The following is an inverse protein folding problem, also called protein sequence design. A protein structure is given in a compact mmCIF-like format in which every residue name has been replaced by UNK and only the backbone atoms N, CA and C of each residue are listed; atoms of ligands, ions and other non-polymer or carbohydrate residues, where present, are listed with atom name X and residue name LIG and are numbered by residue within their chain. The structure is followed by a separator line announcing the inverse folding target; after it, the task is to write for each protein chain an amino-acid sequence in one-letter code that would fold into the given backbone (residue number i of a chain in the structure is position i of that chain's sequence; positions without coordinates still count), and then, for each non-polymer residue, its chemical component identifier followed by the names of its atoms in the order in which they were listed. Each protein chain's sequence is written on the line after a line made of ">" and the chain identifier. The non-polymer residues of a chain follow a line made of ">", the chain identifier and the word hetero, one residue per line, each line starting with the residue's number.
data_IF_996769012259
#
_entry.id   IF_996769012259
#
_cell.length_a   1.000
_cell.length_b   1.000
_cell.length_c   1.000
_cell.angle_alpha   90.00
_cell.angle_beta   90.00
_cell.angle_gamma   90.00
#
_symmetry.space_group_name_H-M   'P 1'
#
loop_
_entity.id
_entity.type
_entity.pdbx_description
1 polymer ?
#
# COMPACT_ATOMS: atom_id res chain seq x y z
N UNK A 1 31.46 22.25 41.17
CA UNK A 1 30.44 21.27 41.73
C UNK A 1 29.36 22.10 41.11
N UNK A 2 29.04 21.99 39.71
CA UNK A 2 28.23 20.97 38.44
C UNK A 2 26.77 21.16 38.97
N UNK A 3 26.27 21.69 38.01
CA UNK A 3 24.98 22.28 37.25
C UNK A 3 24.44 21.13 36.79
N UNK A 4 23.36 20.77 36.99
CA UNK A 4 22.37 20.01 36.86
C UNK A 4 21.58 20.37 35.33
N UNK A 5 22.20 19.82 34.35
CA UNK A 5 21.64 19.37 33.25
C UNK A 5 20.48 18.33 32.60
N UNK A 6 19.37 19.02 32.62
CA UNK A 6 18.55 17.15 32.45
C UNK A 6 18.25 16.77 30.83
N UNK A 7 19.15 15.79 30.56
CA UNK A 7 19.03 15.73 29.24
C UNK A 7 18.19 14.65 28.97
N UNK A 8 17.08 15.26 28.34
CA UNK A 8 15.89 14.83 27.68
C UNK A 8 16.26 13.25 26.29
N UNK A 9 16.25 12.01 26.87
CA UNK A 9 16.20 11.23 25.85
C UNK A 9 15.23 10.67 25.11
N UNK A 10 14.96 10.46 24.05
CA UNK A 10 13.42 10.13 23.22
C UNK A 10 14.08 8.69 22.72
N UNK A 11 13.58 7.15 23.46
CA UNK A 11 13.60 6.11 23.27
C UNK A 11 12.45 5.45 24.17
N UNK A 12 11.58 5.72 23.97
CA UNK A 12 10.66 4.55 24.84
C UNK A 12 9.29 4.37 24.28
N UNK A 13 9.35 3.92 23.18
CA UNK A 13 8.53 3.22 21.72
C UNK A 13 8.48 2.07 21.12
N UNK A 14 9.28 1.42 21.42
CA UNK A 14 10.25 0.02 21.22
C UNK A 14 9.12 -0.78 22.89
N UNK A 15 9.50 -0.64 23.56
CA UNK A 15 9.49 -1.44 25.14
C UNK A 15 7.80 -1.16 25.25
N UNK A 16 6.91 -0.31 24.17
CA UNK A 16 5.30 -0.86 24.09
C UNK A 16 5.03 -1.98 23.46
N UNK A 17 5.75 -2.18 22.60
CA UNK A 17 5.31 -2.98 21.69
C UNK A 17 5.26 -4.64 22.08
N UNK A 18 6.04 -4.85 22.96
CA UNK A 18 6.15 -6.36 23.84
C UNK A 18 4.72 -6.63 24.50
N UNK A 19 4.11 -5.87 24.83
CA UNK A 19 3.31 -5.87 25.52
C UNK A 19 1.64 -6.38 25.04
N UNK A 20 2.08 -6.42 23.48
CA UNK A 20 0.61 -6.49 22.42
C UNK A 20 0.86 -7.85 21.91
N UNK A 21 1.80 -8.72 22.62
CA UNK A 21 1.67 -10.21 21.78
C UNK A 21 0.96 -11.22 22.29
N UNK A 22 0.13 -11.70 22.39
CA UNK A 22 -1.10 -12.52 22.28
C UNK A 22 -0.09 -14.01 21.98
N UNK A 23 -0.23 -15.13 23.01
CA UNK A 23 0.34 -16.54 22.60
C UNK A 23 -1.15 -16.86 22.18
N UNK A 24 -0.48 -17.33 20.68
CA UNK A 24 -1.52 -18.47 20.09
C UNK A 24 -1.96 -19.98 20.77
N UNK A 25 -2.98 -20.29 20.87
CA UNK A 25 -3.38 -21.69 21.31
C UNK A 25 -3.75 -22.28 20.70
N UNK A 26 -3.50 -23.40 20.27
CA UNK A 26 -3.77 -24.30 19.11
C UNK A 26 -4.94 -25.44 19.35
N UNK A 27 -6.24 -24.65 19.04
CA UNK A 27 -7.59 -25.24 19.09
C UNK A 27 -7.32 -26.36 17.90
N UNK A 28 -7.24 -27.44 18.12
CA UNK A 28 -8.20 -28.14 16.86
C UNK A 28 -10.02 -28.75 17.66
N UNK A 29 -10.40 -28.77 16.04
CA UNK A 29 -11.92 -28.93 16.29
C UNK A 29 -12.21 -28.97 14.71
N UNK A 30 -12.88 -30.47 14.26
CA UNK A 30 -13.33 -30.54 13.02
C UNK A 30 -15.06 -30.44 13.46
N UNK A 31 -15.31 -29.77 12.02
CA UNK A 31 -16.35 -29.71 12.23
C UNK A 31 -17.23 -29.58 10.41
N UNK A 32 -17.67 -30.92 9.31
CA UNK A 32 -17.42 -30.52 8.05
C UNK A 32 -19.16 -30.06 8.09
N UNK A 33 -19.51 -29.09 6.79
CA UNK A 33 -20.77 -29.12 6.26
C UNK A 33 -20.18 -28.42 5.02
N UNK A 34 -20.90 -29.57 4.21
CA UNK A 34 -20.39 -29.17 2.83
C UNK A 34 -22.78 -28.24 2.57
N UNK A 35 -22.44 -27.01 1.82
CA UNK A 35 -23.04 -26.88 1.07
C UNK A 35 -23.14 -26.18 -0.30
N UNK A 36 -22.97 -26.86 -1.65
CA UNK A 36 -22.91 -26.41 -2.98
C UNK A 36 -23.95 -25.29 -2.79
N UNK A 37 -23.51 -23.76 -2.71
CA UNK A 37 -24.12 -23.04 -4.44
C UNK A 37 -23.00 -22.46 -4.98
N UNK A 38 -22.98 -22.67 -6.67
CA UNK A 38 -22.21 -21.94 -7.27
C UNK A 38 -22.43 -20.16 -7.21
N UNK A 39 -21.18 -20.04 -6.61
CA UNK A 39 -21.52 -18.54 -6.75
C UNK A 39 -21.56 -17.64 -8.56
N UNK A 40 -22.61 -17.13 -8.48
CA UNK A 40 -22.66 -16.25 -9.40
C UNK A 40 -21.48 -15.02 -9.22
N UNK A 41 -20.87 -14.37 -10.19
CA UNK A 41 -20.05 -13.24 -9.51
C UNK A 41 -20.85 -12.00 -9.13
N UNK A 42 -20.73 -11.25 -8.05
CA UNK A 42 -21.33 -10.23 -7.66
C UNK A 42 -21.96 -9.26 -8.26
N UNK A 43 -23.07 -9.29 -8.62
CA UNK A 43 -23.84 -8.46 -9.83
C UNK A 43 -24.14 -7.31 -8.53
N UNK A 44 -23.97 -6.00 -9.02
CA UNK A 44 -24.76 -5.09 -8.92
C UNK A 44 -25.73 -5.30 -8.58
N UNK A 45 -26.80 -4.82 -7.68
CA UNK A 45 -28.38 -4.34 -7.46
C UNK A 45 -28.50 -3.49 -7.75
N UNK A 46 -29.55 -2.73 -8.58
CA UNK A 46 -30.09 -1.27 -9.25
C UNK A 46 -30.03 -0.48 -8.00
N UNK A 47 -29.93 -0.83 -6.37
CA UNK A 47 -29.88 0.32 -5.47
C UNK A 47 -28.55 0.26 -5.55
N UNK A 48 -27.41 -0.17 -6.19
CA UNK A 48 -26.29 0.76 -5.84
C UNK A 48 -25.52 1.91 -6.87
N UNK A 49 -26.34 2.33 -7.90
CA UNK A 49 -26.54 3.06 -8.64
C UNK A 49 -27.12 4.69 -8.43
N UNK A 50 -27.80 4.75 -7.06
CA UNK A 50 -27.95 5.90 -6.51
C UNK A 50 -26.87 6.27 -6.03
N UNK A 51 -26.64 7.60 -6.12
CA UNK A 51 -25.37 8.62 -6.33
C UNK A 51 -25.42 9.25 -4.98
N UNK A 52 -24.17 9.33 -4.41
CA UNK A 52 -23.49 10.53 -3.43
C UNK A 52 -23.06 11.78 -3.83
N UNK A 53 -23.49 12.50 -4.60
CA UNK A 53 -22.77 13.50 -4.38
C UNK A 53 -22.11 14.58 -3.26
N UNK A 54 -22.07 14.03 -2.16
CA UNK A 54 -21.23 14.29 -0.71
C UNK A 54 -20.34 13.18 -0.57
N UNK A 55 -20.28 11.74 -1.29
CA UNK A 55 -19.06 10.73 -1.49
C UNK A 55 -18.32 11.19 -2.43
N UNK A 56 -18.48 11.92 -3.45
CA UNK A 56 -17.61 12.31 -4.41
C UNK A 56 -16.56 14.28 -3.84
N UNK A 57 -17.76 14.51 -3.49
CA UNK A 57 -16.91 15.81 -2.84
C UNK A 57 -15.91 15.49 -1.18
N UNK A 58 -16.58 14.47 -0.70
CA UNK A 58 -15.21 13.87 0.29
C UNK A 58 -13.91 12.84 -0.41
N UNK A 59 -14.54 12.33 -1.10
CA UNK A 59 -13.17 12.27 -2.32
C UNK A 59 -12.36 13.48 -2.52
N UNK A 60 -12.46 14.09 -3.60
CA UNK A 60 -11.81 15.71 -3.74
C UNK A 60 -11.34 16.49 -2.30
N UNK A 61 -12.38 16.58 -1.90
CA UNK A 61 -11.37 16.89 -0.05
C UNK A 61 -10.04 15.87 0.45
N UNK A 62 -10.51 15.04 0.38
CA UNK A 62 -9.55 14.17 0.89
C UNK A 62 -8.23 13.90 -0.02
N UNK A 63 -8.15 13.96 -1.42
CA UNK A 63 -7.27 13.91 -2.50
C UNK A 63 -6.47 15.51 -2.32
N UNK A 64 -7.43 16.39 -2.22
CA UNK A 64 -6.40 17.56 -1.75
C UNK A 64 -5.80 17.82 -0.67
N UNK A 65 -6.11 16.97 0.12
CA UNK A 65 -5.34 16.85 1.80
C UNK A 65 -3.94 15.99 1.68
N UNK A 66 -4.19 15.07 0.57
CA UNK A 66 -2.86 14.18 0.07
C UNK A 66 -2.05 14.74 -0.46
N UNK A 67 -2.63 15.52 -1.41
CA UNK A 67 -2.08 16.22 -2.22
C UNK A 67 -0.99 17.52 -1.41
N UNK A 68 -1.10 17.49 -0.55
CA UNK A 68 -0.52 18.52 0.31
C UNK A 68 0.58 18.45 0.63
N UNK A 69 0.33 16.84 0.97
CA UNK A 69 1.80 16.27 1.79
C UNK A 69 3.05 15.96 0.64
N UNK A 70 2.39 15.80 -0.54
CA UNK A 70 3.64 16.27 -1.76
C UNK A 70 4.14 17.84 -1.33
N UNK A 71 5.30 18.19 -1.59
CA UNK A 71 5.58 19.41 -1.75
C UNK A 71 5.72 20.23 -3.34
N UNK A 72 5.34 21.38 -2.81
CA UNK A 72 5.19 21.96 -4.46
C UNK A 72 6.57 21.76 -4.90
N UNK A 73 6.35 21.58 -6.12
CA UNK A 73 7.33 21.43 -7.13
C UNK A 73 8.57 22.90 -7.01
N UNK A 74 8.69 23.66 -6.15
CA UNK A 74 9.29 24.75 -6.40
C UNK A 74 10.30 24.64 -5.44
N UNK A 75 10.51 23.51 -4.58
CA UNK A 75 11.88 23.46 -3.36
C UNK A 75 12.49 22.01 -3.81
N UNK A 76 12.48 21.47 -5.11
CA UNK A 76 13.11 20.32 -4.91
C UNK A 76 14.29 19.90 -6.20
N UNK A 77 14.64 20.71 -6.73
CA UNK A 77 15.55 20.60 -7.99
C UNK A 77 17.11 19.89 -7.66
N UNK A 78 17.37 19.47 -5.87
CA UNK A 78 18.18 18.48 -5.70
C UNK A 78 17.96 16.56 -5.45
N UNK A 79 17.23 16.87 -4.66
CA UNK A 79 16.55 15.98 -3.93
C UNK A 79 15.96 14.80 -4.54
N UNK A 80 15.27 15.02 -5.72
CA UNK A 80 14.58 14.30 -6.42
C UNK A 80 15.19 13.42 -7.71
N UNK A 81 16.38 14.69 -7.96
CA UNK A 81 17.20 13.39 -9.05
C UNK A 81 18.37 12.16 -8.39
N UNK A 82 18.37 12.36 -6.80
CA UNK A 82 18.82 11.45 -6.31
C UNK A 82 17.94 10.16 -6.06
N UNK A 83 16.81 10.62 -5.31
CA UNK A 83 15.79 9.74 -5.34
C UNK A 83 14.55 8.80 -6.70
N UNK A 84 15.30 9.22 -7.70
CA UNK A 84 14.68 8.79 -9.02
C UNK A 84 14.93 7.26 -9.40
N UNK A 85 15.73 7.12 -9.21
CA UNK A 85 16.73 5.90 -10.05
C UNK A 85 16.76 5.04 -9.31
N UNK A 86 16.50 5.30 -7.51
CA UNK A 86 16.38 4.07 -6.43
C UNK A 86 14.68 4.02 -6.63
N UNK A 87 13.86 4.71 -6.79
CA UNK A 87 12.67 4.61 -6.78
C UNK A 87 12.11 3.74 -8.32
N UNK A 88 12.07 4.06 -9.47
CA UNK A 88 12.16 3.40 -10.55
C UNK A 88 12.62 1.84 -10.50
N UNK A 89 13.62 1.18 -9.43
CA UNK A 89 13.88 -0.12 -9.73
C UNK A 89 12.82 -0.55 -8.62
N UNK A 90 12.64 0.07 -7.70
CA UNK A 90 11.52 -0.30 -6.52
C UNK A 90 10.16 -0.23 -7.55
N UNK A 91 9.81 0.33 -7.97
CA UNK A 91 8.78 0.05 -8.85
C UNK A 91 8.47 -0.69 -9.60
N UNK A 92 9.39 -1.03 -10.17
CA UNK A 92 9.89 -1.83 -11.17
C UNK A 92 9.72 -3.31 -10.66
N UNK A 93 10.16 -3.21 -9.35
CA UNK A 93 10.35 -4.62 -8.67
C UNK A 93 8.61 -5.10 -8.09
N UNK A 94 8.22 -3.80 -7.63
CA UNK A 94 6.76 -3.69 -6.90
C UNK A 94 6.08 -4.87 -8.48
N UNK A 95 6.16 -3.83 -9.15
CA UNK A 95 5.26 -4.11 -10.80
C UNK A 95 5.26 -5.70 -11.03
N UNK A 96 6.64 -6.16 -11.18
CA UNK A 96 7.35 -7.50 -11.17
C UNK A 96 6.41 -8.99 -10.73
N UNK A 97 6.68 -8.51 -9.14
CA UNK A 97 5.69 -9.17 -8.28
C UNK A 97 4.45 -9.13 -8.16
N UNK A 98 3.74 -8.33 -8.21
CA UNK A 98 2.44 -7.98 -8.66
C UNK A 98 1.87 -8.77 -9.64
N UNK A 99 2.86 -9.44 -10.33
CA UNK A 99 2.20 -9.49 -11.71
C UNK A 99 2.28 -11.00 -11.91
N UNK A 100 3.49 -11.30 -10.73
CA UNK A 100 3.96 -12.95 -10.43
C UNK A 100 2.32 -13.42 -9.71
N UNK A 101 2.09 -12.72 -8.65
CA UNK A 101 0.54 -13.60 -7.96
C UNK A 101 -0.43 -13.30 -8.12
N UNK A 102 -0.29 -12.38 -9.57
CA UNK A 102 -1.86 -11.69 -9.86
C UNK A 102 -2.56 -10.65 -9.07
N UNK A 103 -1.83 -10.40 -8.32
CA UNK A 103 -2.26 -9.16 -7.07
C UNK A 103 -3.26 -8.15 -8.33
N UNK A 104 -4.35 -7.31 -7.52
CA UNK A 104 -5.26 -6.68 -7.96
C UNK A 104 -4.24 -4.94 -8.85
N UNK A 105 -4.56 -4.34 -9.65
CA UNK A 105 -3.97 -3.83 -9.82
C UNK A 105 -4.15 -2.52 -8.52
N UNK A 106 -4.98 -2.18 -7.37
CA UNK A 106 -5.33 -1.83 -6.82
C UNK A 106 -4.07 -1.73 -5.22
N UNK A 107 -3.84 -3.08 -5.72
CA UNK A 107 -2.31 -3.66 -4.52
C UNK A 107 -1.34 -2.85 -5.30
N UNK A 108 -0.47 -2.73 -6.53
CA UNK A 108 0.46 -2.29 -7.12
C UNK A 108 0.29 -0.79 -6.54
N UNK A 109 -0.99 0.65 -7.10
CA UNK A 109 -1.10 1.73 -6.61
C UNK A 109 -0.94 2.03 -5.22
N UNK A 110 -1.54 1.23 -4.04
CA UNK A 110 -1.63 1.25 -3.03
C UNK A 110 0.15 0.93 -2.25
N UNK A 111 0.17 0.06 -2.86
CA UNK A 111 2.18 -0.46 -2.29
C UNK A 111 3.22 1.01 -2.83
N UNK A 112 2.69 1.36 -4.19
CA UNK A 112 3.35 2.19 -4.66
C UNK A 112 3.22 3.87 -3.95
N UNK A 113 1.81 4.20 -3.87
CA UNK A 113 1.52 5.33 -2.95
C UNK A 113 2.21 4.94 -1.55
N UNK A 114 2.26 4.38 -0.70
CA UNK A 114 2.83 3.80 0.83
C UNK A 114 4.39 3.99 0.22
N UNK A 115 5.20 3.47 -0.38
CA UNK A 115 6.59 3.96 -0.48
C UNK A 115 6.95 5.00 -1.14
N UNK A 116 6.24 5.63 -1.98
CA UNK A 116 6.45 7.02 -2.67
C UNK A 116 6.09 7.99 -0.86
N UNK A 117 5.17 8.06 -0.39
CA UNK A 117 5.06 8.78 1.53
C UNK A 117 6.18 8.55 1.96
N UNK A 118 6.76 6.95 1.86
CA UNK A 118 7.54 7.03 3.40
C UNK A 118 8.82 7.34 2.81
N UNK A 119 9.58 7.33 1.51
CA UNK A 119 10.54 8.05 0.83
C UNK A 119 10.56 9.50 1.23
N UNK A 120 9.35 10.30 0.61
CA UNK A 120 8.97 11.54 1.30
C UNK A 120 9.43 12.14 2.65
N UNK A 121 8.74 11.42 3.31
CA UNK A 121 8.34 11.37 4.94
C UNK A 121 9.48 11.13 5.48
N UNK A 122 10.57 10.33 5.67
CA UNK A 122 11.49 9.55 5.74
C UNK A 122 12.75 10.40 5.33
N UNK A 123 13.73 11.66 5.50
CA UNK A 123 14.49 12.12 4.87
C UNK A 123 15.40 10.72 4.45
N UNK A 124 15.36 10.41 4.14
CA UNK A 124 15.97 9.33 3.14
C UNK A 124 17.49 9.55 2.81
N UNK A 125 18.93 9.50 3.68
CA UNK A 125 20.04 9.50 3.42
C UNK A 125 20.19 8.46 2.55
N UNK A 126 20.04 8.10 1.45
CA UNK A 126 20.18 7.32 0.46
C UNK A 126 21.43 7.13 0.00
N UNK A 127 22.35 7.87 0.04
CA UNK A 127 23.47 8.27 -0.50
C UNK A 127 24.67 6.99 -0.78
N UNK A 128 24.24 5.79 0.55
CA UNK A 128 25.02 4.57 0.46
C UNK A 128 23.92 3.14 0.97
N UNK A 129 22.70 3.14 0.89
CA UNK A 129 21.81 2.16 1.29
C UNK A 129 20.70 1.56 0.21
N UNK A 130 21.20 1.03 -1.15
CA UNK A 130 20.18 0.54 -2.04
C UNK A 130 18.96 -0.20 -1.53
N UNK A 131 19.57 -1.23 -0.40
CA UNK A 131 18.68 -2.15 0.48
C UNK A 131 17.55 -1.64 1.01
N UNK A 132 17.64 -0.54 1.54
CA UNK A 132 16.95 -0.28 2.42
C UNK A 132 15.29 0.34 1.50
N UNK A 133 15.76 0.94 0.41
CA UNK A 133 14.68 1.32 -0.44
C UNK A 133 13.79 -0.05 -0.68
N UNK A 134 14.67 -1.15 -1.16
CA UNK A 134 14.26 -2.48 -1.55
C UNK A 134 13.47 -2.90 -0.22
N UNK A 135 13.75 -3.15 0.63
CA UNK A 135 13.06 -3.55 2.23
C UNK A 135 11.93 -2.82 2.00
N UNK A 136 12.00 -1.31 1.84
CA UNK A 136 11.03 -0.46 2.16
C UNK A 136 9.52 -0.91 1.08
N UNK A 137 10.24 -1.09 -0.65
CA UNK A 137 9.66 -1.63 -1.64
C UNK A 137 8.82 -2.81 -1.02
N UNK A 138 9.53 -4.21 -0.57
CA UNK A 138 9.27 -5.38 -0.19
C UNK A 138 8.06 -5.05 0.88
N UNK A 139 8.38 -4.29 1.83
CA UNK A 139 7.29 -4.14 2.96
C UNK A 139 6.21 -3.02 2.31
N UNK A 140 6.20 -2.37 1.77
CA UNK A 140 4.82 -1.90 0.98
C UNK A 140 4.06 -2.77 0.17
N UNK A 141 4.46 -3.34 -0.64
CA UNK A 141 3.80 -4.30 -1.19
C UNK A 141 3.41 -6.01 -0.25
N UNK A 142 3.54 -6.04 0.88
CA UNK A 142 3.15 -6.60 1.77
C UNK A 142 2.05 -6.10 2.40
N UNK A 143 2.24 -5.09 2.74
CA UNK A 143 0.85 -4.05 3.74
C UNK A 143 0.16 -3.77 2.57
N UNK A 144 0.43 -3.63 1.47
CA UNK A 144 -0.60 -3.53 0.47
C UNK A 144 -1.29 -4.47 -0.20
N UNK A 145 -0.85 -5.70 -0.11
CA UNK A 145 -1.44 -6.84 -0.84
C UNK A 145 -2.17 -7.54 0.83
N UNK A 146 -1.99 -7.09 2.31
CA UNK A 146 -2.78 -7.62 3.52
C UNK A 146 -3.96 -6.45 3.48
N UNK A 147 -3.93 -5.13 2.86
CA UNK A 147 -5.13 -4.57 3.13
C UNK A 147 -5.93 -4.48 1.70
N UNK A 148 -5.59 -5.43 0.74
CA UNK A 148 -6.37 -5.04 -0.65
C UNK A 148 -6.68 -6.50 -0.96
N UNK A 149 -6.08 -7.83 -0.80
CA UNK A 149 -5.96 -9.10 -1.16
C UNK A 149 -6.85 -10.21 -0.24
N UNK A 150 -7.40 -11.03 -0.36
CA UNK A 150 -8.06 -11.86 -0.25
C UNK A 150 -7.38 -12.91 0.34
N UNK A 151 -6.00 -13.51 -0.13
CA UNK A 151 -5.29 -14.34 0.31
C UNK A 151 -3.40 -13.67 0.05
N UNK A 152 -2.89 -13.41 1.27
CA UNK A 152 -1.53 -12.76 1.04
C UNK A 152 -0.71 -13.73 1.52
N UNK A 153 0.58 -14.19 0.23
CA UNK A 153 1.52 -15.06 0.54
C UNK A 153 2.46 -14.63 1.92
N UNK A 154 3.19 -16.04 1.91
CA UNK A 154 4.23 -15.67 3.42
C UNK A 154 5.63 -14.35 3.20
N UNK A 155 5.48 -13.71 3.98
CA UNK A 155 6.91 -12.64 3.78
C UNK A 155 8.23 -12.82 3.35
N UNK A 156 8.27 -14.45 3.21
CA UNK A 156 9.47 -14.92 2.54
C UNK A 156 9.27 -15.08 1.06
N UNK A 157 8.00 -15.78 0.77
CA UNK A 157 8.08 -15.74 -0.60
C UNK A 157 7.34 -14.70 -1.20
N UNK A 158 6.93 -13.48 -0.49
CA UNK A 158 6.65 -12.52 -1.34
C UNK A 158 7.93 -11.76 -2.10
N UNK A 159 8.99 -12.49 -1.62
CA UNK A 159 10.43 -11.99 -1.82
C UNK A 159 10.83 -12.89 -3.23
N UNK A 160 11.03 -12.01 -4.47
CA UNK A 160 11.48 -12.54 -5.79
C UNK A 160 12.85 -13.19 -5.55
N UNK A 161 13.23 -14.95 -6.21
CA UNK A 161 14.45 -15.24 -6.08
C UNK A 161 15.50 -14.80 -6.95
N UNK A 162 15.14 -13.93 -7.62
CA UNK A 162 15.89 -13.06 -8.62
C UNK A 162 16.54 -11.59 -7.86
N UNK A 163 16.05 -11.51 -6.74
CA UNK A 163 16.42 -10.33 -5.74
C UNK A 163 17.81 -10.61 -5.09
N UNK A 164 18.33 -9.21 -5.67
CA UNK A 164 19.80 -9.10 -4.58
C UNK A 164 19.98 -9.05 -3.07
N UNK A 165 18.67 -8.92 -2.50
CA UNK A 165 18.54 -8.81 -1.16
C UNK A 165 17.41 -9.88 -1.17
N UNK A 166 17.56 -10.01 0.36
CA UNK A 166 16.76 -10.96 0.91
C UNK A 166 16.58 -10.88 2.24
N UNK A 167 15.10 -11.21 2.53
CA UNK A 167 14.92 -10.10 4.19
C UNK A 167 14.32 -11.32 4.90
N UNK A 168 14.69 -11.38 6.14
CA UNK A 168 14.16 -11.98 7.36
C UNK A 168 12.62 -11.46 7.72
N UNK A 169 11.74 -12.43 8.06
CA UNK A 169 10.39 -11.95 8.12
C UNK A 169 10.12 -11.18 9.30
N UNK A 170 11.17 -11.15 10.05
CA UNK A 170 11.44 -10.36 11.36
C UNK A 170 11.68 -8.99 10.82
N UNK A 171 12.63 -8.72 10.00
CA UNK A 171 12.90 -7.38 9.32
C UNK A 171 12.14 -6.31 8.69
N UNK A 172 11.05 -7.26 7.53
CA UNK A 172 9.78 -6.89 7.03
C UNK A 172 8.97 -6.32 8.03
N UNK A 173 8.65 -7.76 9.30
CA UNK A 173 7.50 -7.27 10.29
C UNK A 173 8.34 -5.89 10.75
N UNK A 174 9.16 -5.61 11.20
CA UNK A 174 9.52 -4.12 12.30
C UNK A 174 9.40 -3.17 10.85
N UNK A 175 9.49 -3.06 9.83
CA UNK A 175 9.45 -2.21 9.19
C UNK A 175 8.15 -1.81 8.47
N UNK A 176 7.39 -2.86 8.35
CA UNK A 176 5.69 -2.75 8.58
C UNK A 176 5.63 -1.86 9.65
N UNK A 177 5.47 -2.28 10.37
CA UNK A 177 5.44 -1.00 11.92
C UNK A 177 6.10 0.27 11.50
N UNK A 178 7.37 0.42 11.01
CA UNK A 178 7.61 1.83 10.90
C UNK A 178 6.79 2.82 9.01
N UNK A 179 6.58 1.86 8.78
CA UNK A 179 6.07 2.71 7.34
C UNK A 179 4.11 2.91 8.02
N UNK A 180 4.29 2.22 8.70
CA UNK A 180 2.74 2.40 9.00
C UNK A 180 2.60 3.36 9.87
N UNK A 181 3.19 3.68 10.96
CA UNK A 181 3.69 5.04 12.17
C UNK A 181 4.33 6.18 11.28
N UNK A 182 4.81 5.87 10.48
CA UNK A 182 5.29 6.84 9.57
C UNK A 182 4.26 7.19 8.51
N UNK A 183 3.13 6.60 8.35
CA UNK A 183 1.94 6.81 7.60
C UNK A 183 0.69 7.59 8.17
N UNK A 184 0.80 7.31 9.48
CA UNK A 184 -0.15 7.25 10.93
C UNK A 184 -1.35 6.61 10.56
N UNK A 185 -0.97 5.46 9.95
CA UNK A 185 -2.07 3.95 9.57
C UNK A 185 -2.77 4.80 8.65
N UNK A 186 -2.39 5.51 8.02
CA UNK A 186 -3.42 6.24 6.92
C UNK A 186 -3.52 5.19 5.50
N UNK A 187 -3.85 4.07 5.37
CA UNK A 187 -3.68 3.41 4.55
C UNK A 187 -4.40 2.92 3.61
N UNK A 188 -5.63 4.02 3.47
CA UNK A 188 -6.75 3.93 2.26
C UNK A 188 -6.17 5.20 1.94
N UNK A 189 -5.24 5.19 1.04
CA UNK A 189 -5.56 6.62 0.33
C UNK A 189 -6.38 7.06 -0.94
N UNK A 190 -6.83 7.86 -1.34
CA UNK A 190 -7.50 8.40 -2.16
C UNK A 190 -7.07 7.95 -3.72
N UNK A 191 -7.51 6.71 -4.51
CA UNK A 191 -6.74 6.57 -5.46
C UNK A 191 -7.73 7.02 -7.12
N UNK A 192 -6.93 6.54 -7.96
CA UNK A 192 -7.70 7.31 -9.39
C UNK A 192 -8.74 6.31 -9.51
N UNK A 193 -8.56 5.11 -9.12
CA UNK A 193 -9.55 3.62 -9.29
C UNK A 193 -10.81 3.99 -8.34
N UNK A 194 -10.80 4.86 -7.48
CA UNK A 194 -12.00 5.38 -6.74
C UNK A 194 -12.98 6.02 -7.65
N UNK A 195 -12.44 7.16 -8.13
CA UNK A 195 -13.08 8.02 -9.18
C UNK A 195 -13.43 7.23 -10.84
N UNK A 196 -12.73 6.37 -10.52
CA UNK A 196 -13.45 5.63 -12.33
C UNK A 196 -14.26 4.20 -11.61
N UNK A 197 -14.91 3.70 -10.98
CA UNK A 197 -15.81 3.40 -9.92
C UNK A 197 -16.60 4.27 -10.03
N UNK A 198 -16.56 5.46 -9.42
CA UNK A 198 -17.81 6.60 -9.64
C UNK A 198 -18.02 6.90 -10.62
N UNK A 199 -17.22 6.89 -11.82
CA UNK A 199 -17.97 7.71 -12.78
C UNK A 199 -18.23 6.40 -13.76
N UNK A 200 -18.00 4.83 -13.77
CA UNK A 200 -18.49 4.00 -14.33
C UNK A 200 -20.05 3.58 -13.70
N UNK A 201 -20.67 3.76 -12.83
CA UNK A 201 -21.51 4.04 -12.15
C UNK A 201 -22.66 4.80 -12.92
N UNK A 202 -21.98 6.46 -12.89
CA UNK A 202 -22.41 7.61 -13.38
C UNK A 202 -22.64 7.09 -14.65
N UNK A 203 -22.45 6.82 -15.89
CA UNK A 203 -22.53 6.79 -17.26
C UNK A 203 -23.27 5.28 -17.42
N UNK A 204 -23.97 4.92 -16.07
CA UNK A 204 -24.91 3.76 -16.19
C UNK A 204 -23.67 2.65 -17.45
N UNK A 205 -22.80 2.14 -17.69
CA UNK A 205 -22.43 1.18 -18.12
C UNK A 205 -22.58 0.04 -17.82
N UNK A 206 -23.35 -1.11 -18.73
CA UNK A 206 -23.67 -2.06 -18.32
C UNK A 206 -23.05 -2.69 -18.10
N UNK A 207 -22.92 -4.49 -17.56
CA UNK A 207 -21.96 -5.23 -17.21
C UNK A 207 -20.92 -5.76 -18.07
N UNK A 208 -21.05 -5.52 -19.15
CA UNK A 208 -20.34 -5.88 -20.25
C UNK A 208 -19.22 -4.78 -20.51
N UNK A 209 -19.23 -3.68 -20.60
CA UNK A 209 -18.81 -2.49 -21.07
C UNK A 209 -18.16 -1.91 -19.61
N UNK A 210 -18.89 -1.98 -18.37
CA UNK A 210 -17.91 -1.89 -16.84
C UNK A 210 -16.83 -2.50 -16.76
N UNK A 211 -17.00 -3.89 -17.38
CA UNK A 211 -15.55 -4.56 -17.10
C UNK A 211 -14.82 -4.56 -17.94
N UNK A 212 -14.74 -4.17 -19.10
CA UNK A 212 -14.33 -3.72 -20.21
C UNK A 212 -13.22 -2.60 -20.02
N UNK A 213 -13.98 -1.40 -19.58
CA UNK A 213 -13.50 -0.50 -19.52
C UNK A 213 -12.69 -0.10 -18.16
N UNK A 214 -13.31 -1.32 -17.25
CA UNK A 214 -12.24 -1.24 -15.82
C UNK A 214 -10.84 -1.65 -16.52
N UNK A 215 -10.91 -2.81 -17.15
CA UNK A 215 -9.73 -3.60 -17.74
C UNK A 215 -8.74 -2.55 -18.20
N UNK A 216 -9.65 -1.65 -19.31
CA UNK A 216 -8.34 -0.53 -19.79
C UNK A 216 -7.97 0.66 -18.87
N UNK A 217 -8.62 1.07 -18.02
CA UNK A 217 -8.36 1.76 -17.04
C UNK A 217 -7.63 1.50 -15.84
N UNK A 218 -7.54 0.08 -15.64
CA UNK A 218 -6.25 -0.75 -14.49
C UNK A 218 -5.05 -1.08 -15.89
N UNK A 219 -4.82 -1.56 -16.76
CA UNK A 219 -3.83 -1.33 -17.59
C UNK A 219 -3.27 0.64 -17.89
N UNK A 220 -4.07 0.89 -18.12
CA UNK A 220 -3.48 2.79 -18.23
C UNK A 220 -2.99 3.26 -16.84
N UNK A 221 -3.33 2.96 -15.71
CA UNK A 221 -2.68 2.76 -14.18
C UNK A 221 -1.68 2.66 -13.88
N UNK A 222 -1.49 1.14 -14.52
CA UNK A 222 -0.68 0.51 -14.47
C UNK A 222 1.20 1.18 -15.70
N UNK A 223 0.65 1.51 -16.85
CA UNK A 223 1.60 2.04 -17.69
C UNK A 223 1.75 3.44 -17.36
N UNK A 224 0.85 4.26 -16.40
CA UNK A 224 1.27 5.35 -16.27
C UNK A 224 2.15 5.44 -14.76
N UNK A 225 1.63 4.15 -14.26
CA UNK A 225 2.63 4.55 -12.90
C UNK A 225 4.26 3.30 -12.75
N UNK A 226 4.24 2.87 -14.00
CA UNK A 226 5.83 2.39 -14.35
C UNK A 226 6.61 2.74 -15.15
#
# INVERSE_FOLDING_TARGET
>A
MQEEQEQSRPLSLLDDIDALYCEEKEDDDDASSACNNGGNPFFPLDQDLFWDDEELLSMFSKETTQHKVVPAPDTINGADEFLAMPRCVAVEWVLKVNARYGFTTLTAVLAINYLDRFLTSFRFQSDNKPWMIHLAAVTCLSLAAKIEETQVPLLVDLQDEDTKYVFEAKTIQRMEILILTTLKWKMHPITPLSFIDHIIRRLGLKTHLHWEFLKRCDHLLLCVIS
#
